data_IF_029967373512
#
_entry.id   IF_029967373512
#
_cell.length_a   1.000
_cell.length_b   1.000
_cell.length_c   1.000
_cell.angle_alpha   90.00
_cell.angle_beta   90.00
_cell.angle_gamma   90.00
#
_symmetry.space_group_name_H-M   'P 1'
#
loop_
_entity.id
_entity.type
_entity.pdbx_description
1 polymer ?
#
# COMPACT_ATOMS: atom_id res chain seq x y z
N UNK A 1 9.49 -7.62 -10.75
CA UNK A 1 9.13 -7.55 -12.10
C UNK A 1 9.42 -8.33 -12.81
N UNK A 2 8.86 -9.07 -13.99
CA UNK A 2 9.15 -9.74 -14.78
C UNK A 2 8.97 -9.36 -16.02
N UNK A 3 9.61 -10.10 -17.18
CA UNK A 3 10.09 -9.45 -18.63
C UNK A 3 9.15 -9.18 -19.18
N UNK A 4 7.76 -9.41 -18.81
CA UNK A 4 6.63 -9.20 -19.59
C UNK A 4 5.99 -7.95 -18.80
N UNK A 5 6.37 -7.58 -18.04
CA UNK A 5 5.78 -6.32 -17.16
C UNK A 5 5.14 -6.52 -16.14
N UNK A 6 4.90 -7.34 -15.87
CA UNK A 6 4.30 -8.16 -14.38
C UNK A 6 5.26 -7.66 -13.04
N UNK A 7 4.02 -6.87 -12.35
CA UNK A 7 4.70 -5.99 -10.78
C UNK A 7 3.90 -6.99 -9.93
N UNK A 8 4.84 -7.70 -9.04
CA UNK A 8 3.98 -8.57 -7.80
C UNK A 8 5.09 -8.08 -6.68
N UNK A 9 4.47 -8.46 -5.38
CA UNK A 9 5.12 -8.14 -4.10
C UNK A 9 5.75 -9.96 -3.76
N UNK A 10 6.16 -9.55 -3.01
CA UNK A 10 7.51 -11.10 -1.87
C UNK A 10 7.53 -10.57 -1.06
N UNK A 11 8.14 -11.71 -0.14
CA UNK A 11 8.36 -11.75 1.18
C UNK A 11 7.28 -11.38 2.10
N UNK A 12 5.80 -11.90 2.51
CA UNK A 12 4.81 -11.06 3.22
C UNK A 12 5.21 -11.19 5.17
N UNK A 13 6.30 -11.52 5.05
CA UNK A 13 6.36 -11.45 6.54
C UNK A 13 5.37 -10.94 7.51
N UNK A 14 4.96 -9.72 7.42
CA UNK A 14 4.12 -9.05 8.22
C UNK A 14 2.91 -8.29 7.27
N UNK A 15 1.62 -8.28 7.69
CA UNK A 15 0.95 -7.55 7.49
C UNK A 15 -0.11 -7.13 8.64
N UNK A 16 -1.56 -6.28 8.30
CA UNK A 16 -2.44 -5.73 8.94
C UNK A 16 -1.39 -4.40 9.60
N UNK A 17 -1.60 -3.95 10.81
CA UNK A 17 -0.71 -2.97 11.18
C UNK A 17 0.54 -3.31 12.25
N UNK A 18 0.94 -4.61 12.31
CA UNK A 18 2.33 -5.18 12.09
C UNK A 18 3.32 -5.04 11.28
N UNK A 19 3.66 -3.52 11.30
CA UNK A 19 4.93 -3.19 10.27
C UNK A 19 6.06 -3.26 11.54
N UNK A 20 7.48 -3.78 10.34
CA UNK A 20 8.41 -3.39 10.75
C UNK A 20 8.93 -2.08 11.58
N UNK A 21 9.87 -2.07 12.39
CA UNK A 21 10.33 -1.24 13.43
C UNK A 21 11.94 -1.22 13.44
N UNK A 22 12.64 -0.18 12.32
CA UNK A 22 14.23 -0.20 12.61
C UNK A 22 14.76 0.62 13.53
N UNK A 23 15.35 0.34 14.89
CA UNK A 23 15.81 1.56 15.26
C UNK A 23 14.93 2.21 15.89
N UNK A 24 13.44 1.45 16.46
CA UNK A 24 12.59 2.16 16.87
C UNK A 24 11.39 3.01 16.43
N UNK A 25 12.01 3.58 14.93
CA UNK A 25 11.39 3.82 14.06
C UNK A 25 10.41 3.20 12.77
N UNK A 26 8.66 3.09 12.96
CA UNK A 26 8.36 2.63 11.99
C UNK A 26 8.87 2.90 10.45
N UNK A 27 8.82 1.70 9.88
CA UNK A 27 9.49 1.86 8.51
C UNK A 27 8.68 2.16 7.34
N UNK A 28 7.22 1.52 7.41
CA UNK A 28 6.29 2.06 6.66
C UNK A 28 5.14 3.42 7.26
N UNK A 29 5.79 4.62 6.49
CA UNK A 29 4.96 5.47 7.38
C UNK A 29 4.01 6.34 6.25
N UNK A 30 3.52 5.81 5.00
CA UNK A 30 2.46 6.06 4.37
C UNK A 30 1.35 4.61 4.23
N UNK A 31 0.12 4.69 4.28
CA UNK A 31 -1.07 3.92 3.93
C UNK A 31 -1.23 3.54 2.66
N UNK A 32 -0.28 4.21 1.63
CA UNK A 32 -0.41 3.67 0.26
C UNK A 32 1.08 4.24 -0.49
N UNK A 33 2.16 2.98 -1.16
CA UNK A 33 3.21 3.21 -1.78
C UNK A 33 2.90 3.54 -3.27
N UNK A 34 3.21 4.47 -3.70
CA UNK A 34 3.64 4.61 -4.99
C UNK A 34 4.86 5.43 -5.76
N UNK A 35 5.43 4.69 -5.92
CA UNK A 35 6.83 5.40 -5.93
C UNK A 35 7.18 6.09 -7.09
N UNK A 36 8.25 7.28 -7.40
CA UNK A 36 8.42 7.52 -8.78
C UNK A 36 8.78 6.91 -9.72
N UNK A 37 9.38 5.28 -9.40
CA UNK A 37 9.78 4.60 -10.51
C UNK A 37 8.18 4.42 -11.32
N UNK A 38 7.57 3.67 -10.10
CA UNK A 38 6.53 3.94 -10.84
C UNK A 38 5.60 4.21 -11.50
N UNK A 39 5.54 5.78 -11.60
CA UNK A 39 5.14 6.95 -11.96
C UNK A 39 5.61 7.04 -13.36
N UNK A 40 7.21 7.17 -13.64
CA UNK A 40 7.82 6.90 -15.06
C UNK A 40 7.45 5.97 -15.28
N UNK A 41 7.24 4.48 -15.51
CA UNK A 41 6.69 3.79 -16.19
C UNK A 41 5.48 3.79 -16.20
N UNK A 42 4.17 4.28 -15.63
CA UNK A 42 3.01 4.23 -16.09
C UNK A 42 2.93 5.28 -16.87
N UNK A 43 3.24 6.45 -17.08
CA UNK A 43 3.17 7.66 -17.89
C UNK A 43 4.32 8.00 -18.82
N UNK A 44 5.00 6.15 -19.50
CA UNK A 44 5.75 6.00 -20.84
C UNK A 44 6.77 7.54 -20.51
N UNK A 45 7.25 7.63 -19.28
CA UNK A 45 8.45 8.33 -19.19
C UNK A 45 8.15 9.87 -19.41
N UNK A 46 6.90 10.47 -19.40
CA UNK A 46 6.55 11.67 -19.30
C UNK A 46 7.24 12.80 -18.44
N UNK A 47 7.60 13.89 -18.44
CA UNK A 47 7.93 14.80 -17.75
C UNK A 47 7.28 14.92 -16.76
N UNK A 48 5.80 15.15 -16.81
CA UNK A 48 4.56 15.25 -15.72
C UNK A 48 3.61 14.18 -15.65
N UNK A 49 4.67 13.51 -15.07
CA UNK A 49 3.81 11.84 -15.01
C UNK A 49 2.35 11.67 -14.71
N UNK A 50 2.05 13.09 -13.47
CA UNK A 50 0.64 13.00 -12.94
C UNK A 50 -0.24 13.63 -13.81
N UNK A 51 -0.22 14.51 -14.80
CA UNK A 51 -1.18 15.09 -15.81
C UNK A 51 -1.17 13.94 -17.14
N UNK A 52 -1.17 13.07 -17.27
CA UNK A 52 -1.30 12.11 -18.09
C UNK A 52 -2.43 11.67 -18.13
N UNK A 53 -2.75 10.88 -18.99
CA UNK A 53 -4.15 9.84 -19.71
C UNK A 53 -3.65 8.44 -19.22
N UNK A 54 -2.77 7.94 -19.11
CA UNK A 54 -1.88 6.88 -18.40
C UNK A 54 -2.01 6.77 -17.18
N UNK A 55 -1.83 7.67 -16.01
CA UNK A 55 -2.06 8.14 -14.52
C UNK A 55 -3.24 8.31 -14.16
N UNK A 56 -3.92 9.14 -15.21
CA UNK A 56 -5.76 8.62 -14.78
C UNK A 56 -6.15 7.15 -15.22
N UNK A 57 -5.70 6.74 -16.07
CA UNK A 57 -6.66 5.33 -16.50
C UNK A 57 -5.94 4.28 -14.98
N UNK A 58 -4.70 4.59 -14.48
CA UNK A 58 -4.33 4.30 -13.72
C UNK A 58 -5.02 4.33 -12.05
N UNK A 59 -5.09 5.63 -11.68
CA UNK A 59 -5.56 5.55 -10.87
C UNK A 59 -7.41 5.19 -10.66
N UNK A 60 -8.20 5.33 -11.60
CA UNK A 60 -9.30 4.87 -11.84
C UNK A 60 -9.18 3.14 -11.93
N UNK A 61 -8.42 2.50 -12.35
CA UNK A 61 -7.89 0.97 -11.85
C UNK A 61 -7.88 0.69 -10.85
N UNK A 62 -7.10 1.61 -9.92
CA UNK A 62 -7.32 1.62 -8.24
C UNK A 62 -8.17 1.79 -7.58
N UNK A 63 -8.62 2.59 -7.68
CA UNK A 63 -10.50 2.84 -7.33
C UNK A 63 -11.53 2.10 -7.26
N UNK A 64 -11.94 1.43 -8.46
CA UNK A 64 -12.28 0.46 -9.26
C UNK A 64 -12.04 -0.73 -7.94
N UNK A 65 -10.88 -0.84 -7.92
CA UNK A 65 -10.48 -1.99 -7.60
C UNK A 65 -10.63 -2.00 -5.68
N UNK A 66 -10.40 -0.83 -5.19
CA UNK A 66 -10.36 -0.36 -4.21
C UNK A 66 -12.34 -1.14 -3.42
N UNK A 67 -12.96 -0.24 -4.34
CA UNK A 67 -14.65 -0.37 -3.89
C UNK A 67 -15.32 -1.36 -4.02
N UNK A 68 -14.28 -2.24 -4.95
CA UNK A 68 -14.68 -3.99 -5.39
C UNK A 68 -14.37 -4.98 -4.26
N UNK A 69 -12.90 -4.58 -3.63
CA UNK A 69 -12.66 -5.32 -2.35
C UNK A 69 -13.51 -4.88 -1.40
N UNK A 70 -13.76 -3.42 -1.29
CA UNK A 70 -15.01 -2.97 -0.08
C UNK A 70 -15.97 -3.15 -0.05
N UNK A 71 -16.49 -3.83 -1.43
CA UNK A 71 -18.19 -4.40 -1.10
C UNK A 71 -18.13 -6.44 -0.42
N UNK A 72 -16.67 -6.53 -0.77
CA UNK A 72 -16.35 -8.10 -0.34
C UNK A 72 -15.98 -7.66 1.05
N UNK A 73 -15.87 -7.05 1.88
CA UNK A 73 -15.20 -6.89 3.26
C UNK A 73 -15.46 -7.65 3.77
N UNK A 74 -16.73 -8.29 4.28
CA UNK A 74 -17.24 -9.17 5.27
C UNK A 74 -16.36 -10.44 4.92
N UNK A 75 -15.98 -10.88 3.93
CA UNK A 75 -15.43 -11.98 3.23
C UNK A 75 -13.88 -11.98 4.08
N UNK A 76 -13.18 -11.07 3.63
CA UNK A 76 -11.70 -10.78 4.36
C UNK A 76 -11.83 -11.02 5.63
N UNK A 77 -12.64 -10.29 6.56
CA UNK A 77 -12.91 -9.89 7.75
C UNK A 77 -13.48 -11.65 8.26
N UNK A 78 -14.20 -12.57 7.88
CA UNK A 78 -14.22 -13.37 7.90
C UNK A 78 -13.21 -14.73 8.22
N UNK A 79 -12.30 -14.39 6.90
CA UNK A 79 -11.32 -15.30 6.47
C UNK A 79 -10.37 -15.04 7.78
N UNK A 80 -9.88 -13.57 8.36
CA UNK A 80 -9.32 -13.72 9.35
C UNK A 80 -9.27 -13.74 10.38
N UNK A 81 -10.85 -13.67 10.87
CA UNK A 81 -11.24 -14.10 12.19
C UNK A 81 -11.24 -15.60 12.04
N UNK A 82 -11.00 -16.43 11.28
CA UNK A 82 -10.71 -17.72 11.26
C UNK A 82 -9.74 -18.28 11.57
N UNK A 83 -8.79 -17.56 11.23
CA UNK A 83 -7.22 -17.29 11.57
C UNK A 83 -6.94 -17.38 12.56
N UNK A 84 -7.35 -16.51 13.47
CA UNK A 84 -7.07 -16.45 15.09
C UNK A 84 -6.78 -17.53 15.57
N UNK A 85 -7.08 -18.38 15.14
CA UNK A 85 -6.84 -19.72 16.06
C UNK A 85 -5.33 -20.40 15.94
N UNK A 86 -4.75 -19.78 14.59
CA UNK A 86 -3.38 -20.26 13.69
C UNK A 86 -2.09 -20.34 14.65
N UNK A 87 -2.33 -19.04 15.72
CA UNK A 87 -1.07 -18.82 16.07
C UNK A 87 -0.09 -18.12 15.75
N UNK A 88 -0.51 -17.36 14.80
CA UNK A 88 0.24 -15.91 14.25
C UNK A 88 0.63 -15.13 14.95
N UNK A 89 1.37 -14.54 15.02
CA UNK A 89 1.96 -13.11 16.08
C UNK A 89 1.09 -11.79 15.35
N UNK A 90 0.83 -11.88 14.31
CA UNK A 90 0.33 -10.66 13.43
C UNK A 90 -1.21 -10.70 13.74
N UNK A 91 -1.79 -11.89 14.13
CA UNK A 91 -3.33 -12.29 14.20
C UNK A 91 -3.30 -12.93 15.65
N UNK A 92 -3.88 -12.05 16.43
CA UNK A 92 -3.95 -12.84 17.60
C UNK A 92 -5.36 -12.49 18.40
N UNK A 93 -5.76 -10.95 18.07
CA UNK A 93 -7.00 -10.47 18.70
C UNK A 93 -8.18 -9.76 17.46
N UNK A 94 -9.50 -9.65 17.44
CA UNK A 94 -10.15 -9.05 16.74
C UNK A 94 -10.10 -7.29 16.64
N UNK A 95 -8.67 -7.00 17.51
CA UNK A 95 -8.52 -5.44 17.17
C UNK A 95 -7.23 -5.74 16.43
N UNK A 96 -6.60 -6.73 15.77
CA UNK A 96 -5.85 -7.12 14.35
C UNK A 96 -6.43 -6.96 13.42
N UNK A 97 -7.89 -7.55 13.26
CA UNK A 97 -8.76 -7.45 12.36
C UNK A 97 -9.48 -5.67 11.93
N UNK A 98 -9.28 -5.30 12.83
CA UNK A 98 -9.67 -4.02 12.98
C UNK A 98 -9.42 -3.11 12.27
N UNK A 99 -8.25 -3.08 11.82
CA UNK A 99 -7.15 -2.62 10.61
C UNK A 99 -7.92 -2.62 9.41
N UNK A 100 -8.44 -3.87 9.21
CA UNK A 100 -9.28 -3.54 7.04
C UNK A 100 -10.08 -3.09 7.58
N UNK A 101 -11.20 -2.98 8.73
CA UNK A 101 -12.30 -2.32 9.05
C UNK A 101 -11.79 -0.72 8.57
N UNK A 102 -11.02 -0.26 9.56
CA UNK A 102 -10.07 1.03 8.85
C UNK A 102 -9.32 1.31 7.85
N UNK A 103 -8.96 0.33 7.17
CA UNK A 103 -8.45 0.62 5.67
C UNK A 103 -9.51 0.55 4.33
N UNK A 104 -10.62 -0.10 4.85
CA UNK A 104 -11.61 -0.18 4.15
C UNK A 104 -12.83 1.54 3.94
N UNK A 105 -12.55 1.87 5.36
CA UNK A 105 -13.50 2.79 5.61
C UNK A 105 -14.89 1.96 5.75
N UNK A 106 -14.77 0.99 7.02
CA UNK A 106 -16.60 0.51 6.65
C UNK A 106 -17.35 1.37 7.43
N UNK A 107 -16.70 2.29 8.41
CA UNK A 107 -18.02 3.05 8.71
C UNK A 107 -18.35 4.38 8.12
N UNK A 108 -17.41 4.29 6.78
CA UNK A 108 -18.49 5.83 5.87
C UNK A 108 -18.96 5.25 4.94
N UNK A 109 -19.63 5.90 4.11
CA UNK A 109 -19.80 5.51 3.17
C UNK A 109 -19.61 5.23 1.48
N UNK A 110 -20.13 4.76 0.59
CA UNK A 110 -19.14 4.50 -0.60
C UNK A 110 -18.90 5.66 -0.92
N UNK A 111 -19.20 6.76 -1.07
CA UNK A 111 -18.37 8.22 -1.77
C UNK A 111 -17.25 8.52 -0.56
N UNK A 112 -17.64 8.70 0.45
CA UNK A 112 -16.83 9.19 1.47
C UNK A 112 -15.25 8.31 1.87
N UNK A 113 -15.66 7.25 1.34
CA UNK A 113 -14.51 6.01 1.28
C UNK A 113 -13.60 5.94 0.04
N UNK A 114 -14.47 6.48 -0.81
CA UNK A 114 -13.51 6.56 -2.00
C UNK A 114 -12.89 8.00 -2.03
N UNK A 115 -13.02 8.91 -1.43
CA UNK A 115 -12.58 10.60 -1.24
C UNK A 115 -11.70 10.27 0.01
N UNK A 116 -11.61 9.16 0.91
CA UNK A 116 -10.50 8.77 1.74
C UNK A 116 -9.95 8.39 0.52
N UNK A 117 -9.86 6.80 0.05
CA UNK A 117 -8.58 6.71 -0.39
C UNK A 117 -8.14 7.34 -1.25
N UNK A 118 -8.94 8.46 -2.21
CA UNK A 118 -7.98 9.24 -3.38
C UNK A 118 -6.72 9.77 -2.30
N UNK A 119 -7.71 10.56 -1.27
CA UNK A 119 -6.54 11.12 -0.53
C UNK A 119 -5.47 10.50 -0.23
N UNK A 120 -5.62 9.34 -0.02
CA UNK A 120 -4.23 8.17 0.15
C UNK A 120 -3.38 8.23 -0.94
N UNK A 121 -3.84 8.07 -1.87
CA UNK A 121 -3.32 8.11 -3.50
C UNK A 121 -2.46 9.22 -3.66
N UNK A 122 -2.94 10.05 -3.58
CA UNK A 122 -2.09 11.86 -3.22
C UNK A 122 -1.68 12.02 -2.47
N UNK A 123 -1.62 11.23 -1.18
CA UNK A 123 -0.09 11.81 -0.13
C UNK A 123 1.03 10.57 -0.40
N UNK A 124 0.37 9.73 -1.25
CA UNK A 124 2.08 8.58 -1.50
C UNK A 124 2.20 9.65 -2.78
N UNK A 125 1.52 10.11 -3.60
CA UNK A 125 2.53 10.73 -4.71
C UNK A 125 3.21 11.68 -3.91
N UNK A 126 3.01 12.60 -3.22
CA UNK A 126 3.76 13.72 -2.79
C UNK A 126 5.03 13.54 -1.43
N UNK A 127 4.28 12.32 -1.14
CA UNK A 127 5.38 11.39 -0.01
C UNK A 127 6.65 11.02 -0.19
N UNK A 128 6.68 11.34 -1.76
CA UNK A 128 7.68 9.88 -2.97
C UNK A 128 9.35 11.08 -2.99
N UNK A 129 9.13 12.02 -2.55
CA UNK A 129 10.38 12.43 -2.48
C UNK A 129 10.95 12.00 -1.19
N UNK A 130 10.28 11.95 0.05
CA UNK A 130 10.87 11.55 1.38
C UNK A 130 10.62 10.09 1.34
N UNK A 131 10.35 9.02 1.14
CA UNK A 131 10.25 7.41 0.42
C UNK A 131 11.81 7.12 -0.23
N UNK A 132 12.13 8.27 -0.92
CA UNK A 132 13.44 7.91 -1.92
C UNK A 132 14.47 8.24 -1.13
N UNK A 133 14.82 8.91 -0.36
CA UNK A 133 15.78 8.77 1.05
C UNK A 133 15.89 7.88 1.89
N UNK A 134 14.92 7.23 2.22
CA UNK A 134 14.96 6.22 2.73
C UNK A 134 15.31 4.76 2.11
N UNK A 135 15.32 4.58 0.80
CA UNK A 135 15.69 3.38 -0.21
C UNK A 135 17.08 3.62 -0.33
N UNK A 136 17.65 4.43 -1.01
CA UNK A 136 18.95 5.22 -1.29
C UNK A 136 20.18 5.45 -0.31
N UNK A 137 19.33 5.16 1.06
CA UNK A 137 20.19 4.84 2.42
C UNK A 137 20.13 3.90 2.40
N UNK A 138 19.41 2.88 2.05
CA UNK A 138 19.27 1.32 1.84
C UNK A 138 20.44 0.46 1.15
N UNK A 139 20.21 1.24 -0.18
CA UNK A 139 21.26 0.92 -1.13
C UNK A 139 22.90 0.98 -0.91
N UNK A 140 23.08 2.17 -0.20
CA UNK A 140 24.10 2.45 0.12
C UNK A 140 25.39 1.68 1.44
N UNK A 141 24.12 1.43 2.45
CA UNK A 141 24.72 0.51 3.41
C UNK A 141 25.01 -0.72 2.93
N UNK A 142 24.44 -1.28 2.01
CA UNK A 142 24.98 -2.77 1.10
C UNK A 142 26.17 -2.58 0.64
N UNK A 143 26.64 -2.01 0.01
CA UNK A 143 28.05 -1.18 -1.21
C UNK A 143 29.16 -0.92 0.41
N UNK A 144 28.30 -0.20 1.20
CA UNK A 144 29.57 0.28 2.29
C UNK A 144 30.23 -1.02 3.14
N UNK A 145 29.74 -2.11 2.98
CA UNK A 145 29.92 -3.67 4.01
C UNK A 145 30.70 -4.66 3.45
N UNK A 146 31.54 -4.28 1.54
CA UNK A 146 32.29 -5.14 1.09
C UNK A 146 33.23 -4.40 1.11
#
# INVERSE_FOLDING_TARGET
VKDDGQLFHIDFGHFLDHKKKKFGYKRERVPFVLTQDFLIVISKGAQECTKTREFERFQEMCYKAYLAIRQRANLFINLFSMMLGSGMPELQSFDDIAYIRKTLALDKTEQEALEYFMKQMNDAHHGGWTTKMDWIFHTIKQHALN
#
